data_IF_130255763720
#
_entry.id   IF_130255763720
#
_cell.length_a   1.000
_cell.length_b   1.000
_cell.length_c   1.000
_cell.angle_alpha   90.00
_cell.angle_beta   90.00
_cell.angle_gamma   90.00
#
_symmetry.space_group_name_H-M   'P 1'
#
loop_
_entity.id
_entity.type
_entity.pdbx_description
1 polymer ?
#
# COMPACT_ATOMS: atom_id res chain seq x y z
N UNK A 1 60.31 6.45 22.07
CA UNK A 1 58.84 6.80 21.13
C UNK A 1 57.58 5.79 20.75
N UNK A 2 56.84 5.47 22.01
CA UNK A 2 55.92 4.99 22.00
C UNK A 2 54.73 4.80 21.07
N UNK A 3 53.98 4.26 19.91
CA UNK A 3 53.48 4.52 19.29
C UNK A 3 52.02 3.96 19.54
N UNK A 4 50.94 5.01 20.03
CA UNK A 4 49.61 5.15 20.73
C UNK A 4 49.26 4.33 19.09
N UNK A 5 48.42 2.94 19.72
CA UNK A 5 47.32 2.42 18.63
C UNK A 5 45.85 2.61 19.09
N UNK A 6 45.29 3.53 18.53
CA UNK A 6 44.37 3.92 18.44
C UNK A 6 43.17 2.73 17.83
N UNK A 7 42.21 1.80 18.93
CA UNK A 7 41.59 0.88 18.47
C UNK A 7 40.17 1.52 17.85
N UNK A 8 39.67 1.86 17.01
CA UNK A 8 38.19 2.45 16.53
C UNK A 8 37.19 1.15 16.83
N UNK A 9 36.15 2.00 17.23
CA UNK A 9 35.18 1.03 17.55
C UNK A 9 34.19 0.77 16.50
N UNK A 10 33.86 -0.06 16.38
CA UNK A 10 33.35 -0.17 14.67
C UNK A 10 31.78 -0.88 15.94
N UNK A 11 31.12 0.32 15.72
CA UNK A 11 29.47 -0.05 16.47
C UNK A 11 28.88 -1.29 15.24
N UNK A 12 28.47 -1.99 16.34
CA UNK A 12 27.71 -3.31 16.08
C UNK A 12 26.47 -2.75 15.03
N UNK A 13 26.30 -3.24 13.49
CA UNK A 13 25.31 -3.15 13.14
C UNK A 13 24.42 -4.65 13.48
N UNK A 14 23.39 -4.69 14.25
CA UNK A 14 22.72 -5.96 13.87
C UNK A 14 22.35 -6.19 12.87
N UNK A 15 22.52 -7.03 11.53
CA UNK A 15 21.64 -7.54 10.41
C UNK A 15 21.34 -8.95 11.68
N UNK A 16 19.69 -9.13 11.12
CA UNK A 16 18.92 -10.10 11.50
C UNK A 16 19.85 -11.57 10.97
N UNK A 17 20.00 -12.15 11.58
CA UNK A 17 20.37 -13.53 11.39
C UNK A 17 19.46 -14.62 10.04
N UNK A 18 19.84 -15.44 9.25
CA UNK A 18 18.87 -16.48 8.66
C UNK A 18 17.69 -17.03 8.97
N UNK A 19 17.95 -17.30 10.58
CA UNK A 19 16.97 -17.88 11.42
C UNK A 19 15.60 -16.68 11.39
N UNK A 20 15.75 -15.30 11.73
CA UNK A 20 15.15 -14.15 11.68
C UNK A 20 14.40 -13.91 10.32
N UNK A 21 14.77 -14.01 9.35
CA UNK A 21 14.44 -13.94 8.41
C UNK A 21 12.60 -14.37 8.06
N UNK A 22 11.71 -13.45 7.81
CA UNK A 22 10.34 -13.98 7.43
C UNK A 22 10.35 -13.60 6.18
N UNK A 23 9.92 -14.67 5.28
CA UNK A 23 9.51 -14.32 3.86
C UNK A 23 7.94 -14.04 3.71
N UNK A 24 7.47 -12.92 2.57
CA UNK A 24 6.62 -12.30 2.96
C UNK A 24 5.87 -11.82 1.49
N UNK A 25 5.05 -12.63 1.09
CA UNK A 25 3.94 -12.79 -0.10
C UNK A 25 2.52 -11.95 -0.02
N UNK A 26 2.92 -10.57 -0.79
CA UNK A 26 1.56 -10.18 -0.63
C UNK A 26 0.67 -10.30 -1.94
N UNK A 27 -0.56 -10.72 -1.60
CA UNK A 27 -1.56 -11.09 -2.79
C UNK A 27 -3.01 -10.44 -2.39
N UNK A 28 -3.94 -11.26 -3.58
CA UNK A 28 -5.24 -10.26 -3.71
C UNK A 28 -6.26 -11.10 -2.67
N UNK A 29 -6.34 -12.41 -2.07
CA UNK A 29 -7.07 -13.13 -1.43
C UNK A 29 -6.82 -13.07 0.04
N UNK A 30 -5.18 -12.97 0.61
CA UNK A 30 -4.69 -12.28 1.61
C UNK A 30 -4.15 -11.25 1.29
N UNK A 31 -4.29 -10.35 2.21
CA UNK A 31 -3.00 -8.84 2.22
C UNK A 31 -1.96 -9.41 2.11
N UNK A 32 -1.27 -9.90 3.35
CA UNK A 32 0.38 -10.55 3.34
C UNK A 32 0.29 -12.22 3.69
N UNK A 33 1.03 -13.44 3.33
CA UNK A 33 1.28 -14.59 3.79
C UNK A 33 2.54 -14.68 4.12
N UNK A 34 3.11 -15.05 5.47
CA UNK A 34 4.17 -14.71 6.12
C UNK A 34 4.46 -16.45 6.04
N UNK A 35 6.16 -16.77 5.80
CA UNK A 35 6.42 -18.08 5.70
C UNK A 35 6.51 -18.79 6.71
N UNK A 36 6.20 -18.23 7.55
CA UNK A 36 5.93 -18.73 9.48
C UNK A 36 4.01 -19.63 9.14
N UNK A 37 3.34 -19.07 7.62
CA UNK A 37 2.01 -19.66 7.57
C UNK A 37 1.09 -18.81 8.25
N UNK A 38 1.70 -17.39 9.07
CA UNK A 38 0.55 -16.94 9.11
C UNK A 38 -0.02 -15.40 8.11
N UNK A 39 -1.47 -15.70 7.85
CA UNK A 39 -2.18 -15.01 6.73
C UNK A 39 -2.97 -13.76 7.62
N UNK A 40 -2.85 -12.52 6.80
CA UNK A 40 -3.22 -11.19 7.20
C UNK A 40 -4.37 -11.00 6.23
N UNK A 41 -5.43 -11.31 6.73
CA UNK A 41 -6.63 -11.29 5.59
C UNK A 41 -6.82 -9.53 4.99
N UNK A 42 -7.09 -9.92 3.80
CA UNK A 42 -7.41 -8.61 2.89
C UNK A 42 -8.79 -8.18 3.26
N UNK A 43 -8.82 -6.67 3.61
CA UNK A 43 -10.21 -5.82 3.84
C UNK A 43 -10.85 -5.51 2.95
N UNK A 44 -9.88 -5.46 1.85
CA UNK A 44 -10.91 -5.38 0.30
C UNK A 44 -11.48 -3.89 -0.01
N UNK A 45 -10.71 -2.89 0.59
CA UNK A 45 -11.66 -1.40 0.60
C UNK A 45 -11.50 -1.00 -0.67
N UNK A 46 -10.61 -1.61 -1.84
CA UNK A 46 -11.01 -1.47 -3.06
C UNK A 46 -12.36 -1.79 -3.86
N UNK A 47 -12.78 -2.84 -3.20
CA UNK A 47 -14.71 -2.90 -4.00
C UNK A 47 -15.01 -1.59 -3.44
N UNK A 48 -15.06 -1.34 -2.46
CA UNK A 48 -16.44 -0.08 -2.07
C UNK A 48 -15.58 1.22 -2.76
N UNK A 49 -14.60 1.29 -3.35
CA UNK A 49 -14.01 2.39 -3.80
C UNK A 49 -14.42 2.15 -5.31
N UNK A 50 -14.11 0.70 -5.79
CA UNK A 50 -14.83 0.67 -7.20
C UNK A 50 -15.88 1.01 -7.40
N UNK A 51 -16.95 0.33 -6.43
CA UNK A 51 -18.09 0.41 -6.81
C UNK A 51 -18.49 2.31 -6.52
N UNK A 52 -18.17 3.24 -5.82
CA UNK A 52 -18.13 4.68 -5.76
C UNK A 52 -17.27 5.13 -6.95
N UNK A 53 -16.51 4.79 -7.52
CA UNK A 53 -15.81 5.09 -8.93
C UNK A 53 -16.68 4.81 -10.03
N UNK A 54 -17.45 3.58 -10.35
CA UNK A 54 -18.33 3.24 -11.12
C UNK A 54 -19.68 3.98 -11.08
N UNK A 55 -20.14 4.20 -10.08
CA UNK A 55 -21.11 4.84 -9.66
C UNK A 55 -21.01 7.04 -9.69
N UNK A 56 -19.68 7.42 -9.91
CA UNK A 56 -19.44 8.39 -9.89
C UNK A 56 -19.40 8.43 -11.26
N UNK A 57 -18.75 7.72 -12.28
CA UNK A 57 -18.45 7.60 -14.09
C UNK A 57 -19.71 7.77 -14.60
N UNK A 58 -20.62 6.82 -13.70
CA UNK A 58 -22.15 7.10 -14.47
C UNK A 58 -23.20 8.55 -14.31
N UNK A 59 -22.85 9.09 -13.10
CA UNK A 59 -23.18 10.51 -13.10
C UNK A 59 -22.61 11.52 -13.79
N UNK A 60 -21.63 11.22 -14.40
CA UNK A 60 -20.61 12.11 -14.78
C UNK A 60 -20.79 12.04 -16.58
N UNK A 61 -20.94 10.68 -16.65
CA UNK A 61 -21.47 10.65 -18.29
C UNK A 61 -22.84 10.95 -18.46
N UNK A 62 -24.13 10.75 -17.59
CA UNK A 62 -25.37 11.57 -17.22
C UNK A 62 -25.27 12.90 -17.55
N UNK A 63 -24.30 13.82 -17.21
CA UNK A 63 -24.39 15.33 -16.97
C UNK A 63 -23.88 15.71 -18.59
N UNK A 64 -24.49 16.78 -18.80
CA UNK A 64 -24.69 17.82 -19.97
C UNK A 64 -23.54 18.98 -19.61
N UNK A 65 -22.83 19.73 -19.86
CA UNK A 65 -22.13 20.75 -19.86
C UNK A 65 -23.28 21.91 -19.52
N UNK A 66 -23.07 22.84 -18.37
CA UNK A 66 -24.32 23.77 -18.28
C UNK A 66 -23.72 25.26 -18.64
N UNK A 67 -24.02 26.28 -18.54
CA UNK A 67 -23.01 27.61 -18.60
C UNK A 67 -22.53 28.07 -17.13
N UNK A 68 -21.68 28.46 -17.65
CA UNK A 68 -20.54 28.31 -16.42
C UNK A 68 -19.67 26.86 -15.93
N UNK A 69 -19.50 26.01 -16.59
CA UNK A 69 -19.41 25.22 -16.36
C UNK A 69 -19.73 24.36 -15.20
N UNK A 70 -20.92 24.15 -14.99
CA UNK A 70 -21.37 23.79 -13.80
C UNK A 70 -22.18 22.24 -14.70
N UNK A 71 -22.15 21.31 -13.84
CA UNK A 71 -22.51 20.17 -14.53
C UNK A 71 -24.29 20.28 -14.16
N UNK A 72 -24.89 20.21 -15.34
CA UNK A 72 -26.55 19.83 -15.71
C UNK A 72 -27.21 18.34 -15.59
N UNK A 73 -27.47 18.10 -14.53
CA UNK A 73 -27.97 16.73 -14.87
C UNK A 73 -29.16 16.30 -16.07
N UNK A 74 -28.75 15.33 -16.59
CA UNK A 74 -29.58 15.25 -17.92
C UNK A 74 -31.16 14.77 -16.86
N UNK A 75 -32.09 15.49 -17.49
CA UNK A 75 -33.74 15.21 -17.05
C UNK A 75 -33.69 13.77 -18.01
N UNK A 76 -34.78 12.66 -17.07
CA UNK A 76 -35.02 11.61 -17.71
C UNK A 76 -36.85 12.54 -18.50
#
# INVERSE_FOLDING_TARGET
MGSRVVKRAYRYRCYPTNEQTVGMDAGITSLVTLSTGEKIANPRHERCDRKRLALAQRRLARTQKGPANRPRPVRR
#
